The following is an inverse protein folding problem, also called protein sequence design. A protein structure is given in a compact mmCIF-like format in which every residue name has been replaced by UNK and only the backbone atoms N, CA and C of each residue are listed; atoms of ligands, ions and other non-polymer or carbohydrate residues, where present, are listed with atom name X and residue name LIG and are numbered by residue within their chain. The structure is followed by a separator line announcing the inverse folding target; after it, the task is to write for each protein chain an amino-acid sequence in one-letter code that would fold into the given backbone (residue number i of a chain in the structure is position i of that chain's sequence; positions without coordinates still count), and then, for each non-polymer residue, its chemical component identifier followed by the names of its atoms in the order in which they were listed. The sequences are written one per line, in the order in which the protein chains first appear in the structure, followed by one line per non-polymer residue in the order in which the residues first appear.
data_IF_703559255885
#
_entry.id   IF_703559255885
#
_cell.length_a   1.000
_cell.length_b   1.000
_cell.length_c   1.000
_cell.angle_alpha   90.00
_cell.angle_beta   90.00
_cell.angle_gamma   90.00
#
_symmetry.space_group_name_H-M   'P 1'
#
loop_
_entity.id
_entity.type
_entity.pdbx_description
1 polymer ?
#
# COMPACT_ATOMS: atom_id res chain seq x y z
N UNK A 1 29.14 12.57 -77.21
CA UNK A 1 30.39 14.02 -76.67
C UNK A 1 29.78 14.90 -75.55
N UNK A 2 29.87 14.30 -74.74
CA UNK A 2 30.10 14.93 -73.27
C UNK A 2 30.21 14.18 -71.78
N UNK A 3 31.43 14.58 -71.63
CA UNK A 3 32.31 14.19 -70.23
C UNK A 3 31.67 14.65 -69.29
N UNK A 4 31.21 14.28 -68.70
CA UNK A 4 31.13 14.58 -66.81
C UNK A 4 31.63 13.79 -66.05
N UNK A 5 32.31 15.04 -65.45
CA UNK A 5 33.58 14.90 -64.33
C UNK A 5 32.82 15.17 -63.18
N UNK A 6 32.87 13.72 -62.58
CA UNK A 6 32.62 13.76 -61.05
C UNK A 6 33.81 14.09 -60.40
N UNK A 7 33.85 15.58 -59.68
CA UNK A 7 34.55 15.92 -58.81
C UNK A 7 34.47 15.50 -57.16
N UNK A 8 35.16 14.36 -57.28
CA UNK A 8 35.18 13.75 -55.48
C UNK A 8 35.77 14.88 -54.48
N UNK A 9 35.26 15.59 -54.34
CA UNK A 9 35.83 16.08 -52.91
C UNK A 9 36.43 15.22 -51.34
N UNK A 10 37.34 15.13 -51.75
CA UNK A 10 37.98 14.30 -50.65
C UNK A 10 38.58 15.53 -49.78
N UNK A 11 37.62 16.53 -48.88
CA UNK A 11 38.05 16.87 -47.92
C UNK A 11 39.03 15.94 -47.18
N UNK A 12 40.32 16.28 -47.31
CA UNK A 12 41.91 15.69 -46.16
C UNK A 12 41.07 16.86 -45.14
N UNK A 13 40.66 16.54 -43.67
CA UNK A 13 40.35 17.04 -42.60
C UNK A 13 41.35 17.09 -41.98
N UNK A 14 42.63 18.13 -41.66
CA UNK A 14 43.72 18.34 -41.23
C UNK A 14 43.77 17.60 -39.82
N UNK A 15 45.14 17.01 -39.03
CA UNK A 15 44.90 16.85 -37.95
C UNK A 15 44.31 17.13 -36.67
N UNK A 16 44.69 18.45 -36.64
CA UNK A 16 43.96 19.70 -36.05
C UNK A 16 42.38 19.59 -36.06
N UNK A 17 41.83 19.71 -36.69
CA UNK A 17 40.40 19.32 -36.90
C UNK A 17 39.74 18.53 -36.16
N UNK A 18 40.33 16.86 -36.54
CA UNK A 18 40.25 15.83 -36.36
C UNK A 18 40.82 15.87 -34.39
N UNK A 19 41.37 16.16 -33.79
CA UNK A 19 41.59 16.46 -32.75
C UNK A 19 40.58 16.87 -31.57
N UNK A 20 40.33 18.36 -32.27
CA UNK A 20 39.36 18.91 -31.63
C UNK A 20 37.65 18.15 -31.29
N UNK A 21 37.31 17.38 -32.84
CA UNK A 21 36.81 16.99 -32.75
C UNK A 21 36.40 15.47 -31.67
N UNK A 22 36.87 15.03 -31.95
CA UNK A 22 37.76 14.12 -30.32
C UNK A 22 37.76 14.57 -28.97
N UNK A 23 37.90 15.92 -28.86
CA UNK A 23 38.05 16.40 -27.61
C UNK A 23 36.42 16.53 -27.30
N UNK A 24 35.83 17.38 -28.53
CA UNK A 24 34.13 17.63 -28.19
C UNK A 24 33.37 16.50 -28.32
N UNK A 25 34.13 15.54 -28.76
CA UNK A 25 33.10 13.85 -28.17
C UNK A 25 33.01 13.29 -27.42
N UNK A 26 34.70 13.46 -26.32
CA UNK A 26 34.38 13.13 -25.28
C UNK A 26 34.30 14.39 -24.02
N UNK A 27 34.38 15.10 -24.14
CA UNK A 27 33.61 16.37 -23.42
C UNK A 27 32.12 16.25 -23.63
N UNK A 28 31.21 15.32 -24.34
CA UNK A 28 30.21 15.72 -24.49
C UNK A 28 29.24 14.08 -23.70
N UNK A 29 30.54 13.11 -24.01
CA UNK A 29 30.57 11.69 -23.56
C UNK A 29 30.91 12.02 -21.87
N UNK A 30 31.72 12.41 -21.18
CA UNK A 30 31.97 13.36 -19.75
C UNK A 30 30.60 13.92 -19.30
N UNK A 31 29.69 14.84 -19.84
CA UNK A 31 28.16 15.62 -19.35
C UNK A 31 27.56 14.28 -20.03
N UNK A 32 26.72 13.38 -20.63
CA UNK A 32 26.07 12.52 -20.57
C UNK A 32 26.40 11.58 -19.73
N UNK A 33 27.82 11.21 -19.01
CA UNK A 33 28.29 10.19 -18.10
C UNK A 33 27.40 11.29 -16.46
N UNK A 34 28.05 12.06 -16.37
CA UNK A 34 27.83 12.78 -15.15
C UNK A 34 26.02 12.94 -15.30
N UNK A 35 25.46 13.17 -16.33
CA UNK A 35 23.85 13.66 -16.28
C UNK A 35 23.43 12.46 -15.48
N UNK A 36 23.56 11.39 -16.08
CA UNK A 36 23.18 9.72 -15.91
C UNK A 36 23.76 9.34 -14.65
N UNK A 37 25.01 9.66 -14.24
CA UNK A 37 25.78 9.44 -12.50
C UNK A 37 24.66 10.42 -11.63
N UNK A 38 24.61 11.50 -11.97
CA UNK A 38 23.53 12.38 -10.99
C UNK A 38 22.12 11.96 -10.65
N UNK A 39 21.45 11.69 -12.13
CA UNK A 39 20.01 11.36 -11.80
C UNK A 39 19.50 9.88 -11.05
N UNK A 40 20.64 8.90 -10.93
CA UNK A 40 21.33 7.36 -10.59
C UNK A 40 21.23 7.72 -9.38
N UNK A 41 22.07 8.83 -8.61
CA UNK A 41 22.29 9.35 -7.30
C UNK A 41 20.83 10.38 -6.82
N UNK A 42 20.42 10.72 -7.26
CA UNK A 42 19.35 11.62 -6.81
C UNK A 42 18.46 10.33 -6.83
N UNK A 43 18.04 9.67 -7.45
CA UNK A 43 17.11 8.53 -7.32
C UNK A 43 17.74 7.43 -6.27
N UNK A 44 18.76 6.97 -5.73
CA UNK A 44 18.83 6.13 -4.74
C UNK A 44 18.80 7.38 -3.89
N UNK A 45 19.48 8.82 -3.56
CA UNK A 45 18.96 9.62 -2.20
C UNK A 45 17.72 9.95 -1.96
N UNK A 46 16.87 9.72 -3.12
CA UNK A 46 15.85 10.00 -2.68
C UNK A 46 14.85 9.28 -2.44
N UNK A 47 14.76 8.15 -2.92
CA UNK A 47 14.14 7.23 -2.12
C UNK A 47 14.18 6.70 -0.60
N UNK A 48 15.56 7.34 0.03
CA UNK A 48 15.77 6.54 1.27
C UNK A 48 15.27 8.02 2.16
N UNK A 49 15.70 9.01 1.56
CA UNK A 49 14.82 10.56 2.30
C UNK A 49 13.31 10.73 1.79
N UNK A 50 12.63 10.07 1.10
CA UNK A 50 11.38 10.10 0.46
C UNK A 50 10.56 10.50 2.03
N UNK A 51 9.35 11.44 1.84
CA UNK A 51 9.14 11.67 3.01
C UNK A 51 7.81 10.84 3.03
N UNK A 52 7.94 10.09 4.57
CA UNK A 52 6.68 9.30 4.68
C UNK A 52 6.29 9.49 6.11
N UNK A 53 4.97 9.20 6.05
CA UNK A 53 4.30 9.58 7.24
C UNK A 53 4.00 9.03 8.17
N UNK A 54 4.11 8.74 9.07
CA UNK A 54 4.32 8.21 10.42
C UNK A 54 3.37 8.53 11.85
N UNK A 55 3.09 7.99 12.80
CA UNK A 55 2.20 8.35 14.01
C UNK A 55 3.33 8.44 15.18
N UNK A 56 3.56 9.29 15.88
CA UNK A 56 4.51 9.38 16.76
C UNK A 56 3.93 9.56 18.38
N UNK A 57 4.17 9.44 19.47
CA UNK A 57 3.43 8.93 20.45
C UNK A 57 3.77 10.36 20.92
N UNK A 58 2.72 10.92 21.73
CA UNK A 58 2.84 12.11 22.31
C UNK A 58 3.22 12.61 23.82
N UNK A 59 3.15 11.47 24.32
CA UNK A 59 2.77 11.21 25.78
C UNK A 59 2.65 9.30 26.19
N UNK A 60 2.69 9.35 27.21
CA UNK A 60 3.09 7.77 27.44
C UNK A 60 1.58 6.98 27.33
N UNK A 61 1.26 5.92 26.80
CA UNK A 61 0.29 5.22 26.73
C UNK A 61 0.79 3.34 26.81
N UNK A 62 -0.23 3.51 28.16
CA UNK A 62 0.25 2.41 28.92
C UNK A 62 -0.24 1.13 28.40
N UNK A 63 0.50 -0.51 28.31
CA UNK A 63 -0.49 -1.30 27.30
C UNK A 63 -1.88 -1.75 27.92
N UNK A 64 -2.44 -2.33 27.18
CA UNK A 64 -3.81 -2.40 27.37
C UNK A 64 -4.72 -1.10 27.01
N UNK A 65 -4.06 0.25 26.74
CA UNK A 65 -4.87 1.15 26.25
C UNK A 65 -5.51 0.59 24.59
N UNK A 66 -6.94 1.37 25.09
CA UNK A 66 -7.51 1.01 23.51
C UNK A 66 -7.40 1.92 23.01
N UNK A 67 -6.85 1.64 21.72
CA UNK A 67 -6.94 2.74 20.20
C UNK A 67 -7.34 3.59 20.26
N UNK A 68 -9.01 3.34 20.44
CA UNK A 68 -10.24 4.41 20.05
C UNK A 68 -9.84 5.63 21.68
N UNK A 69 -9.27 4.95 22.89
CA UNK A 69 -8.89 5.69 23.56
C UNK A 69 -7.65 6.61 22.94
N UNK A 70 -6.51 5.93 22.43
CA UNK A 70 -5.34 6.83 22.39
C UNK A 70 -5.71 7.73 20.99
N UNK A 71 -6.80 7.29 20.01
CA UNK A 71 -7.22 8.54 19.31
C UNK A 71 -8.15 9.62 19.22
N UNK A 72 -9.01 9.20 20.09
CA UNK A 72 -9.76 10.40 21.06
C UNK A 72 -9.44 11.03 21.81
N UNK A 73 -7.99 10.87 22.90
CA UNK A 73 -7.32 12.10 23.64
C UNK A 73 -6.33 12.39 22.55
N UNK A 74 -6.36 12.30 21.32
CA UNK A 74 -5.01 12.79 20.53
C UNK A 74 -3.69 12.86 21.26
N UNK A 75 -3.58 10.96 21.59
CA UNK A 75 -2.18 10.71 22.68
C UNK A 75 -1.01 10.80 21.45
N UNK A 76 -1.09 10.53 19.95
CA UNK A 76 -0.16 11.04 18.83
C UNK A 76 -0.14 11.93 18.21
N UNK A 77 0.46 12.51 17.20
CA UNK A 77 0.66 13.48 16.68
C UNK A 77 1.31 12.63 14.99
N UNK A 78 0.84 12.98 13.91
CA UNK A 78 0.87 12.40 12.43
C UNK A 78 2.13 13.13 12.19
N UNK A 79 3.77 12.58 11.84
CA UNK A 79 4.81 13.25 11.60
C UNK A 79 5.22 12.69 10.34
N UNK A 80 5.79 13.50 9.76
CA UNK A 80 6.94 13.16 8.39
C UNK A 80 8.32 12.88 8.60
N UNK A 81 8.70 11.91 8.64
CA UNK A 81 10.17 11.27 8.58
C UNK A 81 10.43 10.70 7.34
N UNK A 82 12.04 11.19 6.83
CA UNK A 82 12.70 10.50 5.92
C UNK A 82 12.71 8.95 6.10
N UNK A 83 12.35 8.35 4.94
CA UNK A 83 12.44 6.79 5.01
C UNK A 83 13.20 5.87 5.56
N UNK A 84 14.40 6.54 5.66
CA UNK A 84 15.56 5.83 6.52
C UNK A 84 15.20 5.88 7.66
N UNK A 85 14.50 6.88 8.05
CA UNK A 85 14.27 6.48 10.04
C UNK A 85 12.98 6.38 10.37
N UNK A 86 12.20 5.94 9.11
CA UNK A 86 10.50 4.86 9.17
C UNK A 86 11.71 3.68 10.00
N UNK A 87 10.87 3.17 11.37
CA UNK A 87 10.99 1.89 11.83
C UNK A 87 9.56 1.11 10.95
N UNK A 88 9.99 -0.31 11.07
CA UNK A 88 9.74 -1.53 9.89
C UNK A 88 8.28 -1.85 10.65
N UNK A 89 7.24 -1.57 10.05
CA UNK A 89 5.54 -1.74 10.58
C UNK A 89 5.39 -0.56 10.95
N UNK A 90 5.67 1.07 10.80
CA UNK A 90 5.45 1.64 11.35
C UNK A 90 3.99 2.34 10.99
N UNK A 91 3.14 2.57 11.53
CA UNK A 91 1.66 2.43 11.52
C UNK A 91 1.62 4.53 10.82
N UNK A 92 1.18 4.82 9.60
CA UNK A 92 0.62 5.63 8.67
C UNK A 92 -0.65 6.42 9.30
N UNK A 93 -1.85 5.01 9.27
CA UNK A 93 -3.20 5.88 9.39
C UNK A 93 -3.43 5.38 10.58
N UNK A 94 -4.39 6.54 11.56
CA UNK A 94 -4.78 5.98 12.59
C UNK A 94 -6.24 5.33 12.74
N UNK A 95 -6.53 5.16 11.28
CA UNK A 95 -7.71 3.94 11.80
C UNK A 95 -7.15 2.59 11.79
N UNK A 96 -5.57 2.42 11.73
CA UNK A 96 -5.36 0.90 12.38
C UNK A 96 -5.42 0.53 13.64
N UNK A 97 -5.29 1.98 14.49
CA UNK A 97 -6.00 1.78 16.13
C UNK A 97 -7.34 1.76 16.54
N UNK A 98 -8.22 1.16 15.46
CA UNK A 98 -9.44 0.67 15.58
C UNK A 98 -9.91 -0.66 15.59
N UNK A 99 -10.45 -0.80 17.14
CA UNK A 99 -10.40 -2.62 17.45
C UNK A 99 -9.24 -3.16 18.29
N UNK A 100 -8.09 -2.02 18.37
CA UNK A 100 -7.03 -3.02 19.19
C UNK A 100 -6.60 -2.05 19.95
N UNK A 101 -5.70 -2.22 20.86
CA UNK A 101 -5.32 -1.55 22.26
C UNK A 101 -3.36 -2.05 22.18
N UNK A 102 -3.16 -0.98 22.65
CA UNK A 102 -1.66 -1.23 22.91
C UNK A 102 -1.10 -2.21 23.72
N UNK A 103 -0.40 -2.99 23.12
CA UNK A 103 0.37 -4.45 23.60
C UNK A 103 1.38 -4.31 24.48
N UNK A 104 2.42 -3.00 24.48
CA UNK A 104 3.68 -2.54 25.53
C UNK A 104 2.92 -1.26 25.78
N UNK A 105 3.78 -1.03 26.87
CA UNK A 105 4.03 0.45 26.86
C UNK A 105 4.88 1.33 25.52
N UNK A 106 4.12 2.94 25.45
CA UNK A 106 4.30 3.21 24.39
C UNK A 106 5.07 4.73 24.73
N UNK A 107 6.18 4.80 24.60
CA UNK A 107 7.07 5.96 25.38
C UNK A 107 6.55 7.54 24.19
N UNK A 108 6.87 8.36 24.93
CA UNK A 108 6.50 9.68 24.18
C UNK A 108 7.73 9.78 22.90
N UNK A 109 7.30 9.93 21.56
CA UNK A 109 8.31 10.27 21.04
C UNK A 109 8.89 8.61 19.93
N UNK A 110 8.27 7.74 20.69
CA UNK A 110 8.01 6.35 19.49
C UNK A 110 7.22 6.61 18.40
N UNK A 111 7.46 5.87 17.45
CA UNK A 111 6.75 5.72 16.08
C UNK A 111 5.81 4.49 16.65
N UNK A 112 4.85 4.66 16.39
CA UNK A 112 3.68 3.49 16.16
C UNK A 112 4.17 2.43 15.42
N UNK A 113 3.96 0.98 15.80
CA UNK A 113 4.20 0.58 14.81
C UNK A 113 3.36 -0.73 14.80
N UNK A 114 3.03 -1.44 13.91
CA UNK A 114 2.02 -2.77 14.16
C UNK A 114 2.38 -3.52 15.17
N UNK A 115 3.16 -3.70 15.77
CA UNK A 115 3.76 -4.35 16.66
C UNK A 115 3.02 -4.42 18.18
N UNK A 116 3.25 -2.92 18.44
CA UNK A 116 2.76 -1.98 19.35
C UNK A 116 1.19 -1.96 19.91
N UNK A 117 0.45 -2.47 18.73
CA UNK A 117 -0.84 -3.01 18.85
C UNK A 117 -1.32 -4.37 18.58
N UNK A 118 -2.24 -4.54 19.40
CA UNK A 118 -2.29 -5.95 19.11
C UNK A 118 -4.58 -5.88 19.54
N UNK A 119 -5.46 -6.91 18.74
CA UNK A 119 -6.43 -6.87 18.71
C UNK A 119 -7.02 -6.68 20.18
N UNK A 120 -8.12 -5.69 20.70
CA UNK A 120 -8.53 -5.32 21.75
C UNK A 120 -9.47 -6.51 22.39
N UNK A 121 -9.37 -7.34 23.43
CA UNK A 121 -10.39 -8.34 23.67
C UNK A 121 -11.82 -7.78 24.26
N UNK A 122 -12.02 -6.19 24.56
CA UNK A 122 -12.94 -5.80 24.86
C UNK A 122 -13.14 -5.19 24.17
N UNK A 123 -13.10 -4.90 22.93
CA UNK A 123 -13.98 -4.20 21.77
C UNK A 123 -14.63 -5.37 21.40
N UNK A 124 -15.93 -4.52 21.65
CA UNK A 124 -17.31 -5.40 21.00
C UNK A 124 -17.11 -4.80 19.36
N UNK A 125 -17.92 -5.58 18.53
CA UNK A 125 -18.19 -4.76 16.98
C UNK A 125 -18.84 -4.08 17.06
N UNK A 126 -19.56 -3.57 17.92
CA UNK A 126 -20.93 -2.44 18.36
C UNK A 126 -20.14 -1.14 18.57
N UNK A 127 -19.21 -1.44 19.35
CA UNK A 127 -18.44 -0.51 19.39
C UNK A 127 -17.26 0.14 18.54
N UNK A 128 -17.02 -0.62 17.23
CA UNK A 128 -16.38 -0.18 15.87
C UNK A 128 -17.00 0.46 15.62
N UNK A 129 -18.08 0.63 15.51
CA UNK A 129 -19.01 0.94 14.30
C UNK A 129 -19.82 2.25 14.68
N UNK A 130 -20.14 3.23 13.52
CA UNK A 130 -20.57 4.90 14.17
C UNK A 130 -21.36 5.29 12.60
N UNK A 131 -22.26 5.90 12.97
CA UNK A 131 -23.04 6.75 12.09
C UNK A 131 -23.67 5.95 11.40
N UNK A 132 -23.41 5.91 9.74
CA UNK A 132 -23.58 5.13 8.41
C UNK A 132 -23.24 3.82 8.57
N UNK A 133 -21.80 3.46 9.78
CA UNK A 133 -21.52 2.21 9.56
C UNK A 133 -22.22 1.02 10.17
N UNK A 134 -22.25 -0.35 9.53
CA UNK A 134 -22.93 -1.99 9.99
C UNK A 134 -21.85 -2.33 9.82
N UNK A 135 -22.15 -3.31 10.69
CA UNK A 135 -21.67 -4.45 10.81
C UNK A 135 -22.47 -5.65 10.30
N UNK A 136 -21.63 -6.25 9.23
CA UNK A 136 -22.23 -7.57 8.17
C UNK A 136 -21.23 -8.67 9.04
N UNK A 137 -22.05 -9.65 8.70
CA UNK A 137 -21.69 -11.03 9.39
C UNK A 137 -21.18 -11.73 8.04
N UNK A 138 -20.34 -12.12 7.32
CA UNK A 138 -20.42 -12.81 6.36
C UNK A 138 -19.95 -14.68 6.62
N UNK A 139 -20.77 -15.75 6.24
CA UNK A 139 -20.38 -17.24 6.19
C UNK A 139 -18.89 -17.02 5.26
N UNK A 140 -17.49 -17.51 5.49
CA UNK A 140 -16.58 -17.89 4.76
C UNK A 140 -16.56 -19.67 5.08
N UNK A 141 -16.45 -19.81 3.59
CA UNK A 141 -15.83 -20.93 2.95
C UNK A 141 -14.42 -21.07 2.77
N UNK A 142 -13.72 -22.39 3.85
CA UNK A 142 -12.51 -22.45 3.90
C UNK A 142 -11.80 -22.41 2.88
N UNK A 143 -12.70 -22.25 1.34
CA UNK A 143 -11.95 -22.90 -0.03
C UNK A 143 -11.85 -21.40 -0.53
N UNK A 144 -12.10 -20.08 -0.33
CA UNK A 144 -11.78 -19.12 -1.04
C UNK A 144 -11.04 -17.88 0.00
N UNK A 145 -10.43 -18.50 1.08
CA UNK A 145 -9.46 -17.36 1.59
C UNK A 145 -8.76 -18.10 2.93
N UNK A 146 -7.55 -17.98 2.90
CA UNK A 146 -6.92 -18.01 4.10
C UNK A 146 -7.19 -17.15 5.13
N UNK A 147 -8.23 -17.20 6.13
CA UNK A 147 -8.24 -16.48 7.44
C UNK A 147 -7.09 -16.17 8.54
N UNK A 148 -6.33 -17.66 8.27
CA UNK A 148 -5.32 -17.52 9.45
C UNK A 148 -4.11 -16.43 9.62
N UNK A 149 -4.34 -15.82 8.89
CA UNK A 149 -3.27 -14.44 8.33
C UNK A 149 -4.11 -13.05 8.75
N UNK A 150 -5.47 -12.63 8.69
CA UNK A 150 -6.74 -12.00 9.01
C UNK A 150 -6.92 -12.02 10.56
N UNK A 151 -6.44 -10.93 10.54
CA UNK A 151 -6.79 -10.05 12.62
C UNK A 151 -7.88 -9.12 12.40
N UNK A 152 -8.62 -8.93 13.30
CA UNK A 152 -9.65 -8.36 13.45
C UNK A 152 -8.88 -6.78 13.59
N UNK A 153 -9.58 -5.52 12.83
CA UNK A 153 -8.52 -4.19 12.46
C UNK A 153 -7.98 -4.83 11.39
N UNK A 154 -7.82 -5.05 10.36
CA UNK A 154 -7.32 -5.58 9.23
C UNK A 154 -8.09 -5.06 7.95
N UNK A 155 -7.64 -4.78 7.09
CA UNK A 155 -8.23 -4.20 5.61
C UNK A 155 -7.78 -5.44 4.36
N UNK A 156 -9.24 -5.40 4.10
CA UNK A 156 -9.23 -6.48 2.77
C UNK A 156 -9.68 -6.38 1.34
N UNK A 157 -9.14 -6.20 0.06
CA UNK A 157 -9.77 -5.96 -0.75
C UNK A 157 -10.72 -7.04 -0.99
N UNK A 158 -12.23 -7.21 -1.59
CA UNK A 158 -13.15 -8.13 -1.84
C UNK A 158 -13.25 -8.08 -2.73
N UNK A 159 -13.00 -9.37 -3.58
CA UNK A 159 -13.30 -9.64 -5.36
C UNK A 159 -14.52 -10.32 -5.54
N UNK A 160 -15.37 -10.54 -7.03
CA UNK A 160 -16.64 -10.97 -6.84
C UNK A 160 -16.44 -11.84 -7.95
N UNK A 161 -16.82 -13.52 -8.20
CA UNK A 161 -16.87 -14.29 -9.43
C UNK A 161 -18.11 -14.30 -10.12
N UNK A 162 -18.74 -13.67 -10.95
CA UNK A 162 -19.88 -13.31 -11.49
C UNK A 162 -19.40 -13.48 -13.51
N UNK A 163 -20.17 -14.44 -14.13
CA UNK A 163 -20.34 -14.51 -15.12
C UNK A 163 -18.89 -15.36 -15.69
N UNK A 164 -18.17 -16.49 -15.10
CA UNK A 164 -16.71 -16.85 -15.78
C UNK A 164 -15.68 -15.31 -15.66
N UNK A 165 -15.91 -13.87 -14.91
CA UNK A 165 -15.29 -13.36 -14.42
C UNK A 165 -14.78 -12.92 -13.15
N UNK A 166 -13.42 -12.85 -12.84
CA UNK A 166 -13.30 -12.10 -11.19
C UNK A 166 -13.14 -10.86 -11.01
N UNK A 167 -13.69 -9.77 -10.26
CA UNK A 167 -13.37 -8.70 -10.51
C UNK A 167 -13.48 -7.87 -9.22
N UNK A 168 -12.90 -6.69 -9.09
CA UNK A 168 -13.08 -6.28 -7.60
C UNK A 168 -14.67 -5.70 -7.23
N UNK A 169 -14.65 -5.67 -6.39
CA UNK A 169 -16.13 -5.75 -5.40
C UNK A 169 -15.80 -4.18 -4.87
N UNK A 170 -15.02 -4.54 -3.50
CA UNK A 170 -14.83 -3.35 -2.69
C UNK A 170 -13.69 -3.47 -2.55
N UNK A 171 -12.88 -2.29 -2.57
CA UNK A 171 -11.50 -2.41 -2.09
C UNK A 171 -11.49 -1.90 -0.24
N UNK A 172 -10.78 -1.82 0.38
CA UNK A 172 -10.59 -1.38 1.81
C UNK A 172 -11.39 -1.60 2.52
N UNK A 173 -11.95 -2.84 2.86
CA UNK A 173 -13.03 -3.17 4.05
C UNK A 173 -12.37 -3.19 4.73
N UNK A 174 -12.82 -2.97 6.36
CA UNK A 174 -12.51 -3.30 7.60
C UNK A 174 -12.91 -4.09 8.00
N UNK A 175 -12.30 -5.20 8.83
CA UNK A 175 -12.47 -6.30 9.25
C UNK A 175 -12.25 -5.94 11.03
N UNK A 176 -13.52 -6.35 11.26
CA UNK A 176 -14.74 -6.38 12.49
C UNK A 176 -13.91 -7.54 13.65
N UNK A 177 -14.26 -8.59 13.03
CA UNK A 177 -14.01 -9.58 13.70
C UNK A 177 -13.39 -10.87 12.59
N UNK A 178 -13.04 -12.23 13.18
CA UNK A 178 -12.84 -12.83 12.32
C UNK A 178 -13.45 -14.69 12.93
N UNK A 179 -13.67 -15.26 12.24
CA UNK A 179 -13.91 -16.69 12.47
C UNK A 179 -13.37 -17.24 13.54
N UNK A 180 -13.62 -17.99 15.00
CA UNK A 180 -12.77 -18.75 15.79
C UNK A 180 -12.43 -19.87 14.85
N UNK A 181 -11.45 -20.78 15.27
CA UNK A 181 -10.86 -22.37 14.88
C UNK A 181 -12.21 -23.20 14.70
N UNK A 182 -13.37 -22.92 15.49
CA UNK A 182 -14.56 -23.73 16.20
C UNK A 182 -15.68 -23.36 15.76
N UNK A 183 -15.89 -22.28 14.34
CA UNK A 183 -16.42 -21.69 13.34
C UNK A 183 -17.08 -20.30 13.60
N UNK A 184 -17.71 -19.69 12.83
CA UNK A 184 -18.21 -18.28 12.88
C UNK A 184 -18.49 -17.52 11.85
N UNK A 185 -18.43 -16.65 11.48
CA UNK A 185 -18.62 -15.58 10.65
C UNK A 185 -17.49 -14.35 10.65
N UNK A 186 -17.02 -14.09 9.30
CA UNK A 186 -16.44 -12.83 9.27
C UNK A 186 -16.88 -11.72 9.67
N UNK A 187 -16.99 -10.56 10.21
CA UNK A 187 -17.52 -9.56 10.10
C UNK A 187 -17.04 -8.21 9.77
N UNK A 188 -17.43 -8.02 8.38
CA UNK A 188 -17.21 -6.65 7.90
C UNK A 188 -17.42 -5.37 8.27
N UNK A 189 -17.18 -4.43 8.36
CA UNK A 189 -17.61 -2.64 8.65
C UNK A 189 -17.93 -2.30 6.56
N UNK A 190 -19.13 -2.31 6.69
CA UNK A 190 -19.92 -1.57 5.65
C UNK A 190 -20.44 -0.61 5.36
N UNK A 191 -20.64 0.35 4.39
CA UNK A 191 -21.63 1.44 4.82
C UNK A 191 -23.20 0.87 4.59
N UNK A 192 -24.17 1.72 5.68
CA UNK A 192 -25.48 1.32 5.11
C UNK A 192 -25.73 1.20 3.46
N UNK A 193 -25.49 2.04 2.96
CA UNK A 193 -25.46 2.03 1.40
C UNK A 193 -25.23 0.56 0.66
N UNK A 194 -24.24 0.07 1.23
CA UNK A 194 -23.43 -1.17 0.50
C UNK A 194 -24.13 -2.17 1.22
N UNK A 195 -24.86 -2.45 2.46
CA UNK A 195 -24.92 -3.43 2.80
C UNK A 195 -25.94 -4.77 1.85
N UNK A 196 -26.55 -4.09 1.23
CA UNK A 196 -27.56 -4.78 0.56
C UNK A 196 -26.91 -5.30 -0.96
N UNK A 197 -25.63 -4.57 -1.05
CA UNK A 197 -25.10 -5.32 -2.09
C UNK A 197 -24.50 -5.80 -1.95
N UNK A 198 -23.38 -6.09 -0.50
CA UNK A 198 -23.04 -7.28 0.26
C UNK A 198 -23.68 -8.09 0.16
N UNK A 199 -24.91 -8.23 1.15
CA UNK A 199 -25.32 -9.52 1.59
C UNK A 199 -25.66 -10.19 0.19
N UNK A 200 -26.47 -9.43 -1.15
CA UNK A 200 -27.13 -9.47 -2.07
C UNK A 200 -25.39 -10.47 -2.73
N UNK A 201 -24.33 -10.34 -3.07
CA UNK A 201 -22.76 -11.01 -3.06
C UNK A 201 -22.40 -12.02 -2.09
N UNK A 202 -22.58 -11.49 -1.13
CA UNK A 202 -22.69 -13.06 -0.45
C UNK A 202 -23.63 -14.58 -1.00
N UNK A 203 -24.77 -14.28 -0.57
CA UNK A 203 -25.60 -15.14 -1.06
C UNK A 203 -25.36 -15.76 -2.45
N UNK A 204 -25.54 -15.25 -3.19
CA UNK A 204 -25.39 -15.31 -4.88
C UNK A 204 -23.83 -15.45 -5.78
N UNK A 205 -22.10 -15.03 -4.96
CA UNK A 205 -21.14 -14.88 -5.71
C UNK A 205 -20.46 -15.41 -4.77
N UNK A 206 -19.29 -15.89 -5.32
CA UNK A 206 -18.58 -16.22 -4.52
C UNK A 206 -17.39 -14.96 -4.33
N UNK A 207 -17.25 -15.04 -2.94
CA UNK A 207 -16.43 -14.08 -2.72
C UNK A 207 -14.52 -14.25 -2.29
N UNK A 208 -14.20 -13.73 -2.81
CA UNK A 208 -12.66 -13.63 -2.74
C UNK A 208 -12.00 -12.71 -1.80
N UNK A 209 -11.35 -12.95 -0.85
CA UNK A 209 -11.00 -11.81 0.58
C UNK A 209 -8.89 -11.93 0.37
N UNK A 210 -9.03 -10.48 0.06
CA UNK A 210 -7.14 -10.37 -0.14
C UNK A 210 -6.94 -9.52 0.73
N UNK A 211 -5.68 -9.93 1.56
CA UNK A 211 -5.35 -8.81 2.79
C UNK A 211 -4.34 -7.55 2.33
N UNK A 212 -4.71 -6.43 2.81
CA UNK A 212 -3.85 -5.51 2.49
C UNK A 212 -3.08 -4.99 3.35
N UNK A 213 -1.96 -4.63 2.97
CA UNK A 213 -0.40 -4.20 3.83
C UNK A 213 -0.90 -3.40 4.81
N UNK A 214 -0.34 -3.26 5.62
CA UNK A 214 -0.93 -2.61 6.99
C UNK A 214 0.06 -0.82 6.21
N UNK A 215 0.63 -1.05 6.03
CA UNK A 215 1.66 0.28 5.38
C UNK A 215 1.80 0.28 3.83
N UNK A 216 1.58 1.57 3.65
CA UNK A 216 1.92 1.76 2.22
C UNK A 216 0.97 1.14 0.96
N UNK A 217 -0.34 0.79 1.58
CA UNK A 217 -1.11 -0.07 1.17
C UNK A 217 -2.18 0.78 -0.39
N UNK A 218 -1.03 0.70 -1.56
CA UNK A 218 -1.87 1.76 -3.04
C UNK A 218 -3.13 1.50 -3.09
N UNK A 219 -4.05 2.69 -3.93
CA UNK A 219 -5.25 2.33 -4.41
C UNK A 219 -5.04 0.99 -5.40
N UNK A 220 -6.24 -0.29 -5.03
CA UNK A 220 -6.44 -1.46 -5.86
C UNK A 220 -6.90 -1.14 -7.22
N UNK A 221 -6.43 -1.40 -8.04
CA UNK A 221 -6.69 -1.28 -9.69
C UNK A 221 -7.95 -1.75 -10.00
N UNK A 222 -8.91 -1.38 -10.66
CA UNK A 222 -10.30 -2.12 -10.98
C UNK A 222 -9.50 -3.22 -12.21
N UNK A 223 -9.28 -4.10 -12.02
CA UNK A 223 -8.73 -5.23 -12.64
C UNK A 223 -10.14 -6.22 -12.67
N UNK A 224 -10.18 -6.67 -13.88
CA UNK A 224 -11.08 -7.81 -13.97
C UNK A 224 -10.36 -8.62 -14.52
N UNK A 225 -10.33 -9.76 -14.20
CA UNK A 225 -9.79 -11.13 -14.69
C UNK A 225 -11.19 -12.52 -15.48
N UNK A 226 -9.90 -12.77 -16.26
CA UNK A 226 -11.09 -13.94 -17.24
C UNK A 226 -10.81 -14.84 -17.65
N UNK A 227 -11.15 -16.02 -18.10
CA UNK A 227 -10.07 -17.35 -18.69
C UNK A 227 -9.20 -16.45 -19.69
N UNK A 228 -9.40 -15.58 -20.59
CA UNK A 228 -8.74 -15.45 -21.63
C UNK A 228 -7.55 -14.16 -21.63
N UNK A 229 -7.34 -13.44 -19.97
CA UNK A 229 -6.67 -13.12 -19.83
C UNK A 229 -5.26 -13.73 -18.79
N UNK A 230 -6.01 -14.82 -18.04
CA UNK A 230 -4.99 -15.19 -17.13
C UNK A 230 -4.21 -16.46 -17.62
N UNK A 231 -4.77 -17.10 -18.99
CA UNK A 231 -4.03 -18.39 -19.56
C UNK A 231 -3.51 -17.62 -20.38
N UNK A 232 -2.78 -16.61 -20.73
CA UNK A 232 -1.94 -15.79 -21.61
C UNK A 232 -0.62 -16.34 -21.49
#
# INVERSE_FOLDING_TARGET
MSNTLTSRVSGRMSSRSWAIAIGAAAVVLAAILLIVYLDRYRARVGGENAPTPVLVAKQLIPAGTPGTLVAGRSMYAPTTLPRKEVEIGAIADPQYLSGRAAATDIFPGQQFTALDFAADPNTTVKSQITGSERALSISIDSVHGSLAQVAAGDSVDIYIAVAGAVKLFRPNVKVLAVPTPEGGSLVLRVDTKEAADFAYAADNTQLWFVVRPVIGAKATARDTATAATVLR
#
